data_IF_579350091491
#
_entry.id   IF_579350091491
#
_cell.length_a   1.000
_cell.length_b   1.000
_cell.length_c   1.000
_cell.angle_alpha   90.00
_cell.angle_beta   90.00
_cell.angle_gamma   90.00
#
_symmetry.space_group_name_H-M   'P 1'
#
loop_
_entity.id
_entity.type
_entity.pdbx_description
1 polymer ?
#
# COMPACT_ATOMS: atom_id res chain seq x y z
N UNK A 1 -17.94 13.96 6.18
CA UNK A 1 -17.00 15.31 5.35
C UNK A 1 -15.82 13.70 4.76
N UNK A 2 -15.52 12.42 4.79
CA UNK A 2 -14.69 11.68 4.35
C UNK A 2 -15.31 10.84 3.25
N UNK A 3 -16.45 10.87 3.39
CA UNK A 3 -17.33 10.38 1.63
C UNK A 3 -17.10 11.25 0.61
N UNK A 4 -17.61 12.91 1.19
CA UNK A 4 -16.89 13.95 0.54
C UNK A 4 -15.36 14.01 -0.47
N UNK A 5 -14.25 13.40 0.21
CA UNK A 5 -12.96 12.95 0.23
C UNK A 5 -12.82 12.30 -1.06
N UNK A 6 -13.43 10.75 -0.47
CA UNK A 6 -13.54 9.77 -1.70
C UNK A 6 -13.40 10.05 -2.92
N UNK A 7 -14.77 10.97 -3.11
CA UNK A 7 -15.03 11.35 -4.51
C UNK A 7 -14.49 12.29 -5.37
N UNK A 8 -13.83 13.05 -4.48
CA UNK A 8 -12.87 14.14 -4.81
C UNK A 8 -11.18 13.65 -5.70
N UNK A 9 -10.79 12.47 -4.94
CA UNK A 9 -9.74 12.16 -5.71
C UNK A 9 -10.16 10.75 -6.27
N UNK A 10 -11.06 10.14 -6.29
CA UNK A 10 -11.44 9.17 -7.06
C UNK A 10 -11.88 9.14 -8.51
N UNK A 11 -12.87 10.39 -8.48
CA UNK A 11 -12.76 10.68 -9.91
C UNK A 11 -11.43 11.24 -11.03
N UNK A 12 -10.55 11.89 -10.25
CA UNK A 12 -9.25 11.85 -11.37
C UNK A 12 -8.63 10.87 -11.43
N UNK A 13 -8.62 10.05 -10.79
CA UNK A 13 -7.70 8.77 -11.04
C UNK A 13 -8.08 7.94 -11.67
N UNK A 14 -9.79 8.07 -11.83
CA UNK A 14 -10.36 7.27 -12.66
C UNK A 14 -9.91 8.18 -14.34
N UNK A 15 -10.43 8.99 -14.68
CA UNK A 15 -10.83 9.99 -15.64
C UNK A 15 -9.51 9.56 -16.31
N UNK A 16 -8.52 9.97 -15.45
CA UNK A 16 -6.78 9.81 -15.73
C UNK A 16 -6.25 8.51 -16.72
N UNK A 17 -6.97 7.52 -15.70
CA UNK A 17 -6.79 6.16 -16.40
C UNK A 17 -7.30 5.52 -17.47
N UNK A 18 -8.47 5.96 -17.57
CA UNK A 18 -9.38 5.91 -18.57
C UNK A 18 -8.70 6.85 -19.55
N UNK A 19 -8.46 7.69 -19.52
CA UNK A 19 -7.62 8.39 -20.97
C UNK A 19 -6.04 8.08 -21.18
N UNK A 20 -5.46 7.51 -20.18
CA UNK A 20 -4.45 6.85 -20.72
C UNK A 20 -4.41 5.71 -21.44
N UNK A 21 -5.96 5.16 -21.68
CA UNK A 21 -5.96 4.09 -22.80
C UNK A 21 -6.01 4.52 -23.65
N UNK A 22 -6.42 5.78 -24.28
CA UNK A 22 -7.03 6.52 -25.14
C UNK A 22 -6.02 6.14 -26.61
N UNK A 23 -4.69 6.31 -26.65
CA UNK A 23 -3.65 6.06 -27.37
C UNK A 23 -3.02 4.64 -27.45
N UNK A 24 -2.81 4.42 -28.22
CA UNK A 24 -2.17 3.20 -29.00
C UNK A 24 -0.83 2.76 -28.17
N UNK A 25 -1.01 2.63 -27.10
CA UNK A 25 0.27 2.10 -25.93
C UNK A 25 1.29 1.03 -26.16
N UNK A 26 1.10 0.47 -27.29
CA UNK A 26 2.17 -0.88 -28.03
C UNK A 26 1.35 -2.46 -27.01
N UNK A 27 0.19 -1.79 -26.14
CA UNK A 27 0.10 -3.04 -25.36
C UNK A 27 -0.16 -4.01 -25.88
N UNK A 28 0.55 -5.24 -25.69
CA UNK A 28 0.12 -6.68 -25.88
C UNK A 28 -1.41 -7.04 -24.58
N UNK A 29 -1.21 -8.15 -25.01
CA UNK A 29 -3.03 -9.07 -23.71
C UNK A 29 -2.82 -9.08 -22.80
N UNK A 30 -1.44 -9.25 -22.08
CA UNK A 30 -1.45 -9.30 -20.29
C UNK A 30 -1.35 -7.75 -20.14
N UNK A 31 -0.69 -6.11 -20.78
CA UNK A 31 -0.49 -5.06 -20.24
C UNK A 31 -2.19 -4.82 -20.51
N UNK A 32 -3.09 -5.19 -21.48
CA UNK A 32 -4.44 -4.76 -20.85
C UNK A 32 -5.07 -5.53 -20.02
N UNK A 33 -4.81 -6.82 -20.06
CA UNK A 33 -5.43 -7.68 -18.89
C UNK A 33 -4.92 -6.62 -17.45
N UNK A 34 -3.90 -6.50 -17.14
CA UNK A 34 -3.74 -5.87 -15.88
C UNK A 34 -3.54 -4.35 -15.84
N UNK A 35 -4.23 -3.76 -17.06
CA UNK A 35 -4.63 -1.75 -17.10
C UNK A 35 -6.14 -2.25 -16.44
N UNK A 36 -7.14 -3.33 -17.60
CA UNK A 36 -8.11 -3.43 -17.11
C UNK A 36 -8.68 -3.98 -15.26
N UNK A 37 -7.80 -4.75 -14.58
CA UNK A 37 -7.77 -5.48 -13.47
C UNK A 37 -7.81 -3.78 -12.48
N UNK A 38 -6.65 -2.87 -12.89
CA UNK A 38 -6.46 -1.78 -12.30
C UNK A 38 -7.79 -0.58 -12.75
N UNK A 39 -8.15 -0.99 -13.89
CA UNK A 39 -9.30 -0.11 -14.02
C UNK A 39 -10.86 -0.25 -12.87
N UNK A 40 -10.83 -1.92 -12.75
CA UNK A 40 -11.77 -2.46 -12.37
C UNK A 40 -11.51 -1.58 -10.42
N UNK A 41 -10.10 -2.41 -9.84
CA UNK A 41 -10.32 -1.67 -8.38
C UNK A 41 -10.33 -0.66 -8.52
N UNK A 42 -9.81 0.62 -9.31
CA UNK A 42 -10.44 2.20 -9.06
C UNK A 42 -11.83 1.79 -8.51
N UNK A 43 -12.91 1.53 -9.12
CA UNK A 43 -14.38 1.76 -8.87
C UNK A 43 -14.16 0.31 -7.61
N UNK A 44 -13.87 -0.32 -7.02
CA UNK A 44 -14.06 -0.79 -5.69
C UNK A 44 -13.45 -0.63 -4.53
N UNK A 45 -13.51 0.82 -3.80
CA UNK A 45 -12.75 0.93 -2.46
C UNK A 45 -13.30 -0.32 -1.78
N UNK A 46 -11.87 -1.19 -1.16
CA UNK A 46 -11.49 -1.46 -0.59
C UNK A 46 -10.22 -1.85 -0.44
N UNK A 47 -9.76 -2.51 1.03
CA UNK A 47 -7.69 -2.76 1.07
C UNK A 47 -7.29 -3.58 0.24
N UNK A 48 -8.19 -4.48 -0.64
CA UNK A 48 -7.24 -5.28 -1.60
C UNK A 48 -7.14 -4.62 -3.00
N UNK A 49 -8.26 -3.74 -3.42
CA UNK A 49 -8.11 -3.53 -4.81
C UNK A 49 -7.05 -2.21 -4.44
N UNK A 50 -6.44 -1.44 -3.32
CA UNK A 50 -5.67 -0.77 -3.26
C UNK A 50 -4.15 -1.34 -2.63
N UNK A 51 -4.67 -2.82 -2.66
CA UNK A 51 -3.13 -3.38 -2.94
C UNK A 51 -2.61 -3.94 -4.15
N UNK A 52 -4.17 -3.97 -5.38
CA UNK A 52 -4.07 -4.85 -6.48
C UNK A 52 -3.53 -3.58 -7.23
N UNK A 53 -4.26 -2.63 -6.97
CA UNK A 53 -4.08 -1.14 -7.55
C UNK A 53 -2.59 -0.62 -7.77
N UNK A 54 -1.72 -0.48 -6.27
CA UNK A 54 -0.83 -0.58 -5.55
C UNK A 54 0.93 -0.92 -6.25
N UNK A 55 0.02 -2.89 -6.89
CA UNK A 55 1.19 -3.78 -7.34
C UNK A 55 1.07 -3.36 -8.89
N UNK A 56 -0.46 -3.35 -9.58
CA UNK A 56 -0.22 -3.73 -11.12
C UNK A 56 -0.13 -2.14 -11.48
N UNK A 57 -0.35 -0.99 -11.16
CA UNK A 57 -0.30 0.17 -11.95
C UNK A 57 0.95 0.23 -12.19
N UNK A 58 2.46 0.49 -11.28
CA UNK A 58 3.57 0.87 -11.71
C UNK A 58 4.05 0.10 -12.83
N UNK A 59 3.37 -0.91 -13.07
CA UNK A 59 4.39 -1.66 -14.11
C UNK A 59 3.56 -1.47 -15.40
N UNK A 60 2.10 -1.48 -15.33
CA UNK A 60 1.30 -0.85 -16.74
C UNK A 60 1.90 0.74 -17.28
N UNK A 61 1.99 1.80 -16.66
CA UNK A 61 3.07 3.04 -16.63
C UNK A 61 3.96 2.79 -16.87
N UNK A 62 4.96 2.05 -16.44
CA UNK A 62 6.69 2.06 -16.97
C UNK A 62 6.69 0.90 -18.15
N UNK A 63 5.21 0.03 -18.40
CA UNK A 63 5.94 -0.74 -19.82
C UNK A 63 4.84 0.48 -20.38
N UNK A 64 4.59 1.14 -20.76
CA UNK A 64 3.85 2.15 -21.88
C UNK A 64 4.69 3.34 -21.82
N UNK A 65 5.75 3.52 -20.75
CA UNK A 65 6.73 4.46 -20.64
C UNK A 65 8.42 4.08 -21.72
N UNK A 66 8.32 2.73 -21.28
CA UNK A 66 9.33 1.81 -22.76
C UNK A 66 8.46 2.03 -23.51
N UNK A 67 7.71 1.69 -23.89
CA UNK A 67 6.92 1.62 -25.10
C UNK A 67 6.93 3.33 -25.92
N UNK A 68 6.78 4.00 -25.58
CA UNK A 68 6.55 5.43 -25.58
C UNK A 68 8.23 6.14 -26.47
N UNK A 69 9.09 5.70 -25.61
CA UNK A 69 10.44 6.02 -25.82
C UNK A 69 10.97 4.78 -26.98
N UNK A 70 10.51 4.00 -27.06
CA UNK A 70 10.70 2.98 -27.88
C UNK A 70 10.59 3.45 -29.87
N UNK A 71 9.16 3.86 -29.83
CA UNK A 71 8.72 4.39 -30.87
C UNK A 71 9.01 6.17 -31.08
N UNK A 72 8.44 6.57 -32.00
CA UNK A 72 8.22 8.37 -32.19
C UNK A 72 7.50 8.79 -31.16
N UNK A 73 8.55 9.67 -30.52
CA UNK A 73 7.36 10.16 -29.61
C UNK A 73 6.43 11.28 -30.06
N UNK A 74 5.40 11.05 -30.52
CA UNK A 74 4.25 11.58 -30.58
C UNK A 74 3.64 12.42 -29.56
N UNK A 75 2.99 14.14 -30.21
CA UNK A 75 2.28 14.43 -28.63
C UNK A 75 1.32 13.88 -27.74
N UNK A 76 0.45 12.86 -28.83
CA UNK A 76 -0.35 12.09 -28.01
C UNK A 76 0.00 11.41 -27.25
N UNK A 77 0.86 10.29 -27.43
CA UNK A 77 1.33 9.51 -26.51
C UNK A 77 2.12 10.01 -25.48
N UNK A 78 2.80 11.32 -25.31
CA UNK A 78 2.97 11.92 -24.67
C UNK A 78 2.32 12.03 -23.29
N UNK A 79 1.05 13.11 -24.08
CA UNK A 79 -0.14 13.61 -23.07
C UNK A 79 -0.75 12.15 -22.10
N UNK A 80 -0.98 11.25 -22.97
CA UNK A 80 -1.53 9.70 -22.17
C UNK A 80 -0.28 9.22 -21.46
N UNK A 81 0.95 9.12 -21.83
CA UNK A 81 1.82 8.95 -20.56
C UNK A 81 1.56 9.47 -19.41
N UNK A 82 1.79 11.12 -19.40
CA UNK A 82 2.06 11.68 -18.45
C UNK A 82 0.45 11.60 -17.71
N UNK A 83 -0.92 11.09 -18.52
CA UNK A 83 -1.81 11.04 -17.37
C UNK A 83 -1.83 10.12 -16.62
N UNK A 84 -1.40 8.21 -17.22
CA UNK A 84 -1.06 7.76 -16.24
C UNK A 84 0.13 7.79 -15.14
N UNK A 85 1.20 8.65 -15.81
CA UNK A 85 2.22 9.04 -14.83
C UNK A 85 1.30 9.87 -13.39
N UNK A 86 0.35 10.85 -13.80
CA UNK A 86 -0.71 11.51 -12.75
C UNK A 86 -1.73 10.67 -12.19
N UNK A 87 -2.15 9.62 -12.83
CA UNK A 87 -2.74 8.75 -12.66
C UNK A 87 -2.09 7.59 -11.29
N UNK A 88 -0.78 7.79 -11.40
CA UNK A 88 -0.37 6.88 -10.45
C UNK A 88 -0.16 7.53 -9.79
N UNK A 89 1.07 8.77 -9.41
CA UNK A 89 0.84 9.36 -8.31
C UNK A 89 -0.26 9.83 -7.54
N UNK A 90 -1.38 10.10 -7.61
CA UNK A 90 -2.35 10.17 -6.80
C UNK A 90 -2.72 8.76 -6.38
N UNK A 91 -2.88 7.68 -6.56
CA UNK A 91 -3.10 5.94 -6.44
C UNK A 91 -2.11 6.08 -5.28
N UNK A 92 -0.98 6.42 -5.17
CA UNK A 92 -0.25 6.49 -4.05
C UNK A 92 0.08 7.29 -2.84
N UNK A 93 -0.89 8.39 -3.34
CA UNK A 93 -1.09 9.51 -2.19
C UNK A 93 -1.76 8.82 -0.92
N UNK A 94 -1.86 9.81 0.19
CA UNK A 94 -1.95 9.22 1.46
C UNK A 94 -3.78 9.06 1.59
N UNK A 95 -3.93 10.11 0.53
CA UNK A 95 -5.61 10.59 0.70
C UNK A 95 -6.01 9.38 -0.04
N UNK A 96 -5.81 8.95 -1.45
CA UNK A 96 -6.52 7.62 -1.90
C UNK A 96 -6.19 6.25 -1.33
N UNK A 97 -4.74 5.97 -0.41
CA UNK A 97 -4.96 5.36 0.39
C UNK A 97 -5.66 5.01 1.52
N UNK A 98 -6.29 6.12 2.09
CA UNK A 98 -7.00 6.76 3.47
C UNK A 98 -8.69 5.90 2.91
N UNK A 99 -8.80 6.30 1.69
CA UNK A 99 -10.21 6.66 0.70
C UNK A 99 -10.60 4.62 0.91
N UNK A 100 -9.89 3.67 0.36
CA UNK A 100 -9.57 2.73 0.53
C UNK A 100 -9.43 1.89 1.59
N UNK A 101 -9.11 1.90 2.58
CA UNK A 101 -9.06 1.54 4.26
C UNK A 101 -10.26 1.53 4.85
N UNK A 102 -10.51 3.34 4.78
CA UNK A 102 -11.84 3.24 5.67
C UNK A 102 -13.55 3.07 4.60
N UNK A 103 -13.31 2.54 3.88
CA UNK A 103 -14.63 2.09 2.71
C UNK A 103 -14.48 0.47 3.19
N UNK A 104 -13.54 0.05 3.74
CA UNK A 104 -13.90 -1.25 4.55
C UNK A 104 -14.26 -1.24 5.99
N UNK A 105 -14.48 0.19 6.64
CA UNK A 105 -14.57 0.09 7.84
C UNK A 105 -16.05 0.09 8.82
N UNK A 106 -16.32 -0.59 9.32
CA UNK A 106 -17.68 -0.84 10.17
C UNK A 106 -18.27 0.15 11.19
N UNK A 107 -19.63 0.83 10.83
CA UNK A 107 -20.13 1.39 12.11
C UNK A 107 -19.22 2.65 12.20
N UNK A 108 -19.15 3.25 13.11
CA UNK A 108 -18.35 4.69 13.60
C UNK A 108 -17.00 4.17 13.71
N UNK A 109 -16.48 3.23 13.00
CA UNK A 109 -15.01 3.10 13.21
C UNK A 109 -14.59 4.00 12.03
N UNK A 110 -13.34 4.89 12.46
CA UNK A 110 -12.54 5.59 11.89
C UNK A 110 -11.18 4.72 11.78
N UNK A 111 -10.23 4.67 10.26
CA UNK A 111 -9.21 3.69 9.85
C UNK A 111 -8.04 4.74 9.52
N UNK A 112 -6.94 4.92 10.10
CA UNK A 112 -5.50 5.75 9.66
C UNK A 112 -4.65 4.70 9.31
N UNK A 113 -4.52 4.56 7.97
CA UNK A 113 -3.09 3.67 7.47
C UNK A 113 -2.33 4.14 8.23
N UNK A 114 -1.12 3.54 8.34
CA UNK A 114 0.25 3.20 8.64
C UNK A 114 0.94 3.12 7.79
N UNK A 115 2.23 4.30 7.99
CA UNK A 115 3.36 4.00 7.52
C UNK A 115 3.85 2.69 6.88
N UNK A 116 4.67 2.37 6.07
CA UNK A 116 5.31 1.07 6.00
C UNK A 116 6.75 1.20 6.29
N UNK A 117 7.39 0.91 7.60
CA UNK A 117 8.65 0.41 8.14
C UNK A 117 9.48 0.25 7.27
N UNK A 118 10.41 1.12 7.61
CA UNK A 118 11.92 1.88 6.32
C UNK A 118 12.39 0.48 6.43
N UNK A 119 12.96 -0.13 7.34
CA UNK A 119 13.57 -1.32 7.13
C UNK A 119 12.87 -2.85 5.75
N UNK A 120 11.13 -2.57 5.80
CA UNK A 120 10.69 -3.15 4.66
C UNK A 120 10.19 -2.77 2.86
N UNK A 121 11.00 -1.16 3.27
CA UNK A 121 10.84 -0.69 2.19
C UNK A 121 11.69 -1.62 0.84
N UNK A 122 13.07 -1.66 1.32
CA UNK A 122 13.99 -2.21 0.00
C UNK A 122 13.60 -3.55 -0.29
N UNK A 123 13.09 -4.71 0.93
CA UNK A 123 12.90 -5.79 0.50
C UNK A 123 11.78 -5.79 -0.62
N UNK A 124 10.70 -5.12 -0.15
CA UNK A 124 9.45 -5.01 -1.21
C UNK A 124 9.62 -4.53 -2.15
N UNK A 125 10.44 -3.46 -2.45
CA UNK A 125 10.66 -2.35 -3.99
C UNK A 125 11.66 -4.12 -4.74
N UNK A 126 12.16 -4.74 -3.83
CA UNK A 126 13.25 -5.91 -4.52
C UNK A 126 12.35 -7.32 -5.25
N UNK A 127 11.56 -7.30 -4.26
CA UNK A 127 10.72 -8.51 -4.52
C UNK A 127 9.73 -7.43 -5.42
N UNK A 128 8.63 -6.62 -5.55
CA UNK A 128 8.23 -6.30 -6.81
C UNK A 128 9.04 -5.86 -7.90
N UNK A 129 10.09 -5.65 -8.16
CA UNK A 129 11.09 -5.63 -9.14
C UNK A 129 10.72 -7.01 -9.89
N UNK A 130 11.60 -7.80 -9.09
CA UNK A 130 11.21 -9.18 -9.89
C UNK A 130 10.00 -9.25 -10.45
N UNK A 131 9.02 -9.21 -9.67
CA UNK A 131 7.71 -9.33 -10.04
C UNK A 131 7.27 -8.91 -11.49
N UNK A 132 7.71 -7.53 -11.47
CA UNK A 132 7.21 -6.74 -12.40
C UNK A 132 8.18 -7.26 -13.81
N UNK A 133 9.11 -7.42 -13.68
CA UNK A 133 10.08 -8.07 -15.04
C UNK A 133 9.86 -9.28 -15.04
N UNK A 134 9.27 -10.38 -14.29
CA UNK A 134 8.88 -11.52 -15.06
C UNK A 134 7.49 -11.12 -16.08
N UNK A 135 6.53 -9.96 -15.27
CA UNK A 135 5.51 -9.98 -16.33
C UNK A 135 6.04 -9.31 -17.48
N UNK A 136 6.98 -8.46 -17.06
CA UNK A 136 7.23 -7.57 -18.97
C UNK A 136 8.06 -8.65 -19.77
N UNK A 137 8.80 -9.91 -19.23
CA UNK A 137 9.48 -10.88 -20.02
C UNK A 137 8.17 -11.70 -20.70
N UNK A 138 7.15 -11.97 -19.91
CA UNK A 138 6.14 -12.60 -20.09
C UNK A 138 5.49 -11.99 -21.12
N UNK A 139 4.94 -11.08 -21.36
CA UNK A 139 4.48 -10.09 -22.07
C UNK A 139 4.95 -9.97 -23.42
N UNK A 140 6.36 -10.07 -23.28
CA UNK A 140 7.24 -9.97 -24.32
C UNK A 140 7.12 -11.37 -25.38
N UNK A 141 7.30 -12.32 -24.15
CA UNK A 141 7.31 -13.55 -24.64
C UNK A 141 5.84 -14.41 -25.33
N UNK A 142 5.00 -13.85 -25.17
CA UNK A 142 3.59 -13.86 -25.58
C UNK A 142 3.16 -13.35 -27.13
N UNK A 143 3.96 -11.68 -26.92
CA UNK A 143 3.68 -10.91 -28.24
C UNK A 143 4.79 -11.98 -29.66
N UNK A 144 5.60 -12.39 -28.85
CA UNK A 144 6.38 -13.21 -30.05
C UNK A 144 6.08 -14.54 -30.29
N UNK A 145 5.45 -15.18 -29.71
CA UNK A 145 4.53 -16.32 -29.78
C UNK A 145 5.60 -17.28 -29.29
N UNK A 146 6.30 -16.85 -28.59
CA UNK A 146 7.43 -17.68 -27.60
C UNK A 146 6.92 -18.45 -26.62
N UNK A 147 6.18 -19.94 -26.73
CA UNK A 147 5.65 -20.20 -25.56
C UNK A 147 6.47 -21.18 -25.01
N UNK A 148 8.05 -21.61 -25.55
CA UNK A 148 9.24 -22.24 -24.56
C UNK A 148 9.49 -21.50 -23.36
N UNK A 149 9.26 -20.30 -24.07
CA UNK A 149 9.73 -19.19 -22.48
C UNK A 149 8.55 -18.91 -21.67
N UNK A 150 7.30 -18.22 -22.36
CA UNK A 150 5.67 -17.82 -21.95
C UNK A 150 6.07 -18.80 -21.02
N UNK A 151 5.45 -20.40 -20.78
CA UNK A 151 4.66 -22.10 -20.00
C UNK A 151 5.56 -20.87 -18.43
N UNK A 152 7.15 -21.56 -18.74
CA UNK A 152 7.71 -21.53 -17.44
C UNK A 152 7.60 -20.06 -16.80
N UNK A 153 7.88 -18.56 -17.59
CA UNK A 153 7.29 -17.60 -16.77
C UNK A 153 5.98 -17.31 -16.41
N UNK A 154 4.83 -18.18 -16.80
CA UNK A 154 3.61 -18.12 -16.41
C UNK A 154 3.33 -19.16 -15.12
N UNK A 155 4.53 -19.95 -15.12
CA UNK A 155 4.08 -21.14 -13.70
C UNK A 155 4.90 -19.73 -12.94
N UNK A 156 6.41 -19.57 -13.20
CA UNK A 156 6.68 -18.62 -12.08
C UNK A 156 6.02 -17.53 -11.39
N UNK A 157 5.78 -16.55 -12.26
CA UNK A 157 4.36 -15.68 -11.97
C UNK A 157 3.72 -16.35 -10.99
N UNK A 158 2.94 -17.42 -11.12
CA UNK A 158 1.82 -18.13 -10.39
C UNK A 158 2.53 -18.39 -9.22
N UNK A 159 3.66 -19.03 -8.84
CA UNK A 159 4.19 -19.60 -7.48
C UNK A 159 4.88 -18.45 -6.97
N UNK A 160 5.36 -16.86 -7.87
CA UNK A 160 5.65 -15.76 -7.17
C UNK A 160 4.37 -15.14 -7.01
N UNK A 161 3.42 -14.63 -7.56
CA UNK A 161 1.88 -14.29 -6.99
C UNK A 161 1.39 -15.16 -5.39
N UNK A 162 1.36 -16.62 -5.65
CA UNK A 162 0.78 -16.99 -3.74
C UNK A 162 1.73 -16.74 -2.52
N UNK A 163 3.21 -15.60 -3.15
CA UNK A 163 4.23 -15.67 -1.97
C UNK A 163 3.78 -13.91 -1.96
N UNK A 164 3.65 -13.53 -3.17
CA UNK A 164 3.71 -11.47 -3.24
C UNK A 164 2.70 -11.71 -2.63
N UNK A 165 1.53 -11.58 -3.26
CA UNK A 165 0.04 -10.96 -3.18
C UNK A 165 -0.08 -10.72 -1.84
N UNK A 166 -0.41 -11.86 -0.97
CA UNK A 166 -0.08 -11.72 0.64
C UNK A 166 0.68 -11.16 1.53
N UNK A 167 1.91 -10.93 1.19
CA UNK A 167 2.58 -10.12 1.67
C UNK A 167 2.97 -8.57 1.60
N UNK A 168 2.15 -7.98 -0.16
CA UNK A 168 2.09 -6.72 -0.62
C UNK A 168 0.51 -6.47 0.22
N UNK A 169 -0.70 -7.61 0.36
CA UNK A 169 -1.41 -7.00 1.31
C UNK A 169 -1.60 -7.15 2.93
N UNK A 170 -0.61 -7.21 3.56
CA UNK A 170 -0.36 -7.43 4.75
C UNK A 170 0.27 -5.71 4.72
N UNK A 171 0.94 -4.95 3.80
CA UNK A 171 1.67 -3.63 3.88
C UNK A 171 0.32 -2.66 3.78
N UNK A 172 -0.90 -3.07 3.40
CA UNK A 172 -2.03 -2.21 3.12
C UNK A 172 -3.25 -2.25 4.35
N UNK A 173 -2.60 -3.65 5.29
CA UNK A 173 -3.98 -3.70 6.51
C UNK A 173 -3.30 -3.18 7.75
N UNK A 174 -1.74 -2.60 7.58
CA UNK A 174 -1.89 -1.65 8.27
C UNK A 174 -2.48 -0.10 9.17
N UNK A 175 -2.94 -0.06 10.09
CA UNK A 175 -3.88 0.84 10.49
C UNK A 175 -4.08 0.71 11.88
N UNK A 176 -3.94 2.40 12.17
CA UNK A 176 -4.82 2.77 13.86
C UNK A 176 -6.22 2.95 13.49
N UNK A 177 -6.71 2.31 14.32
CA UNK A 177 -8.28 2.25 13.83
C UNK A 177 -9.09 3.24 15.40
N UNK A 178 -9.82 3.98 15.46
CA UNK A 178 -11.14 4.67 16.26
C UNK A 178 -12.05 3.87 16.25
N UNK A 179 -12.10 3.45 17.36
CA UNK A 179 -13.64 2.87 17.95
C UNK A 179 -14.31 3.25 18.82
N UNK A 180 -15.65 2.99 19.24
CA UNK A 180 -16.16 3.51 20.35
C UNK A 180 -15.45 2.83 22.04
N UNK A 181 -15.00 2.01 21.96
CA UNK A 181 -14.10 1.34 23.27
C UNK A 181 -13.27 1.59 23.14
N UNK A 182 -12.28 2.42 22.54
CA UNK A 182 -10.90 2.64 22.43
C UNK A 182 -10.49 3.32 21.15
N UNK A 183 -8.84 2.66 20.59
CA UNK A 183 -8.07 2.44 19.77
C UNK A 183 -7.31 1.18 19.59
N UNK A 184 -7.36 0.71 18.49
CA UNK A 184 -6.84 -0.15 17.99
C UNK A 184 -5.95 -0.27 17.17
N UNK A 185 -4.73 -0.49 16.96
CA UNK A 185 -3.40 -1.07 16.29
C UNK A 185 -3.66 -2.39 15.83
N UNK A 186 -3.92 -2.45 13.99
CA UNK A 186 -3.96 -3.35 13.20
C UNK A 186 -3.22 -3.62 12.64
N UNK A 187 -1.87 -4.46 12.73
CA UNK A 187 -0.46 -4.72 12.07
C UNK A 187 0.07 -6.14 12.16
N UNK A 188 -0.68 -6.83 11.30
CA UNK A 188 -0.03 -8.02 10.83
C UNK A 188 1.40 -8.11 10.45
N UNK A 189 2.55 -6.97 10.86
CA UNK A 189 3.51 -7.13 10.27
C UNK A 189 4.71 -6.82 11.49
N UNK A 190 4.10 -6.12 12.42
CA UNK A 190 5.14 -5.85 13.48
C UNK A 190 4.28 -6.38 14.88
N UNK A 191 2.62 -6.87 14.63
CA UNK A 191 2.41 -7.26 15.69
C UNK A 191 2.00 -8.67 15.42
N UNK A 192 1.78 -9.69 16.71
CA UNK A 192 1.31 -10.95 16.76
C UNK A 192 -0.27 -11.02 16.89
N UNK A 193 -0.71 -9.92 17.36
CA UNK A 193 -1.74 -9.73 17.65
C UNK A 193 -2.49 -8.18 17.73
N UNK A 194 -3.99 -7.73 17.21
CA UNK A 194 -4.29 -6.79 17.50
C UNK A 194 -3.94 -6.48 18.84
N UNK A 195 -3.71 -4.96 19.34
CA UNK A 195 -2.97 -3.87 20.44
C UNK A 195 -4.30 -3.31 20.24
N UNK A 196 -5.11 -3.64 21.74
CA UNK A 196 -6.23 -2.74 22.08
C UNK A 196 -6.14 -2.18 23.10
N UNK A 197 -6.61 -0.45 23.33
CA UNK A 197 -5.65 0.40 23.85
C UNK A 197 -7.38 1.14 24.30
N UNK A 198 -8.05 0.41 25.30
CA UNK A 198 -8.97 0.78 25.94
C UNK A 198 -9.55 2.36 26.30
N UNK A 199 -10.42 3.47 25.81
CA UNK A 199 -10.21 4.51 26.12
C UNK A 199 -10.05 5.25 27.83
N UNK A 200 -10.31 3.96 29.16
CA UNK A 200 -10.08 4.29 30.59
C UNK A 200 -9.02 4.08 30.45
N UNK A 201 -8.04 3.39 30.17
CA UNK A 201 -6.26 3.16 29.83
C UNK A 201 -5.40 4.18 29.06
N UNK A 202 -6.27 4.84 28.25
CA UNK A 202 -5.79 6.18 27.50
C UNK A 202 -5.39 7.13 28.11
N UNK A 203 -4.04 8.17 28.31
CA UNK A 203 -4.12 9.18 28.26
C UNK A 203 -3.67 10.05 27.71
N UNK A 204 -3.35 10.21 26.67
CA UNK A 204 -2.75 11.04 25.81
C UNK A 204 -2.59 10.63 24.53
N UNK A 205 -2.68 11.26 23.34
CA UNK A 205 -2.52 10.91 21.85
C UNK A 205 -1.86 12.15 21.69
N UNK A 206 -0.41 12.23 21.16
CA UNK A 206 0.13 13.35 20.95
C UNK A 206 0.93 13.22 20.05
N UNK A 207 2.02 14.21 19.46
CA UNK A 207 3.09 13.99 18.50
C UNK A 207 4.07 13.71 19.39
N UNK A 208 5.10 12.26 19.21
CA UNK A 208 5.86 12.25 20.06
C UNK A 208 7.11 13.40 19.85
N UNK A 209 7.72 13.29 21.06
CA UNK A 209 9.11 14.13 21.80
C UNK A 209 10.08 13.09 20.46
N UNK A 210 11.16 13.92 20.36
CA UNK A 210 12.53 13.45 19.82
C UNK A 210 13.35 12.16 20.60
N UNK A 211 13.13 11.81 21.93
CA UNK A 211 14.20 11.69 22.77
C UNK A 211 12.54 10.95 23.68
N UNK A 212 11.87 10.16 23.18
CA UNK A 212 10.60 9.69 23.89
C UNK A 212 10.99 8.07 24.06
N UNK A 213 11.16 7.56 25.45
CA UNK A 213 11.25 6.40 25.29
C UNK A 213 10.44 4.78 25.41
N UNK A 214 9.64 5.57 24.14
CA UNK A 214 8.32 4.68 24.11
C UNK A 214 8.74 3.72 23.16
N UNK A 215 8.13 2.69 23.16
CA UNK A 215 8.00 1.18 22.00
C UNK A 215 7.79 1.85 20.96
N UNK A 216 8.74 1.81 19.67
CA UNK A 216 8.65 2.53 18.42
C UNK A 216 8.02 1.07 17.53
N UNK A 217 6.67 1.44 17.49
CA UNK A 217 6.07 0.70 16.43
C UNK A 217 5.95 1.25 15.23
N UNK A 218 6.49 2.61 14.85
CA UNK A 218 6.56 3.54 13.52
C UNK A 218 7.34 2.26 12.74
N UNK A 219 8.52 1.63 13.58
CA UNK A 219 8.70 1.13 12.07
C UNK A 219 10.66 1.94 11.62
N UNK A 220 10.66 3.03 12.54
CA UNK A 220 11.91 4.06 11.51
C UNK A 220 11.33 4.74 10.37
N UNK A 221 10.26 4.98 10.41
CA UNK A 221 9.50 5.54 9.72
C UNK A 221 9.90 7.09 9.27
N UNK A 222 10.04 7.77 7.97
CA UNK A 222 10.36 9.36 7.79
C UNK A 222 9.16 10.07 8.70
N UNK A 223 8.95 10.93 9.34
CA UNK A 223 8.29 12.25 9.55
C UNK A 223 8.11 11.82 11.01
N UNK A 224 7.18 12.63 12.14
CA UNK A 224 6.89 12.90 13.34
C UNK A 224 5.94 11.72 13.54
N UNK A 225 6.21 10.64 14.65
CA UNK A 225 5.35 9.79 14.93
C UNK A 225 3.98 10.08 15.73
N UNK A 226 3.45 9.65 16.23
CA UNK A 226 2.02 9.78 17.48
C UNK A 226 2.37 8.52 18.29
N UNK A 227 2.38 9.39 19.44
CA UNK A 227 2.35 8.90 21.06
C UNK A 227 1.45 8.49 21.12
N UNK A 228 1.15 7.37 21.97
CA UNK A 228 -0.05 6.93 22.65
C UNK A 228 0.30 6.35 24.13
N UNK A 229 -0.17 7.18 24.75
CA UNK A 229 0.57 7.12 26.25
C UNK A 229 -0.81 6.30 27.13
N UNK A 230 -0.07 5.34 27.80
CA UNK A 230 -1.25 4.59 28.56
C UNK A 230 -1.26 5.15 29.90
N UNK A 231 -2.44 4.83 31.05
CA UNK A 231 -2.70 4.89 32.40
C UNK A 231 -1.73 4.18 32.98
N UNK A 232 -2.01 2.43 32.61
CA UNK A 232 -1.37 1.30 33.16
C UNK A 232 -1.00 0.36 31.98
N UNK A 233 0.14 0.30 32.76
CA UNK A 233 1.01 -1.24 31.36
C UNK A 233 -0.08 -1.99 30.59
N UNK A 234 0.36 -2.18 29.10
CA UNK A 234 -0.09 -2.92 28.31
C UNK A 234 0.46 -4.32 27.74
N UNK A 235 0.03 -5.42 27.95
CA UNK A 235 1.09 -6.19 27.03
C UNK A 235 0.79 -5.92 25.64
N UNK A 236 2.00 -5.87 24.66
CA UNK A 236 2.39 -5.90 23.04
C UNK A 236 3.19 -7.15 22.66
N UNK A 237 2.58 -7.90 22.14
CA UNK A 237 3.18 -9.11 21.38
C UNK A 237 3.72 -8.73 20.38
N UNK A 238 4.60 -9.21 20.09
CA UNK A 238 5.17 -8.36 18.60
C UNK A 238 5.23 -9.88 17.84
N UNK A 239 5.12 -9.77 16.10
CA UNK A 239 5.54 -10.82 15.38
C UNK A 239 7.15 -10.80 15.40
N UNK A 240 7.49 -12.18 15.25
CA UNK A 240 8.93 -12.81 15.16
C UNK A 240 9.79 -11.74 13.88
N UNK A 241 8.92 -10.87 13.01
CA UNK A 241 9.69 -9.81 12.00
C UNK A 241 9.72 -8.64 13.27
N UNK A 242 9.05 -8.01 14.26
CA UNK A 242 8.57 -7.49 14.52
C UNK A 242 9.56 -7.36 15.37
N UNK A 243 10.08 -8.05 16.46
CA UNK A 243 10.99 -8.73 17.88
C UNK A 243 12.25 -8.68 16.75
N UNK A 244 12.75 -8.94 15.93
CA UNK A 244 13.97 -8.66 15.04
C UNK A 244 14.19 -7.59 15.02
N UNK A 245 13.18 -6.69 14.34
CA UNK A 245 13.45 -5.35 13.81
C UNK A 245 13.71 -4.08 15.26
N UNK A 246 12.85 -4.61 15.98
CA UNK A 246 13.24 -4.10 17.30
C UNK A 246 14.02 -4.19 18.59
N UNK A 247 14.57 -5.71 17.82
CA UNK A 247 15.73 -5.89 18.79
C UNK A 247 14.92 -6.39 20.00
N UNK A 248 14.03 -6.97 20.00
CA UNK A 248 13.91 -6.84 21.74
C UNK A 248 12.71 -8.43 21.82
N UNK A 249 12.04 -9.25 23.04
CA UNK A 249 11.44 -10.00 22.58
C UNK A 249 10.30 -9.88 22.70
N UNK A 250 9.67 -11.04 22.24
CA UNK A 250 8.36 -11.40 21.51
C UNK A 250 7.17 -10.43 23.06
N UNK A 251 7.68 -10.34 23.72
CA UNK A 251 6.35 -9.83 24.96
C UNK A 251 6.76 -8.95 25.39
N UNK A 252 6.37 -7.23 25.51
CA UNK A 252 6.59 -6.17 26.10
C UNK A 252 5.62 -5.87 27.16
N UNK A 253 6.11 -5.12 28.05
CA UNK A 253 5.26 -4.22 29.01
C UNK A 253 4.96 -2.87 28.82
N UNK A 254 4.39 -2.24 28.37
CA UNK A 254 4.44 -1.15 27.92
C UNK A 254 3.70 0.50 28.10
N UNK A 255 3.94 1.48 28.83
CA UNK A 255 3.30 2.50 29.00
C UNK A 255 2.85 3.48 27.92
N UNK A 256 4.06 3.51 26.98
CA UNK A 256 3.87 4.34 25.72
C UNK A 256 4.05 3.64 24.66
N UNK A 257 3.91 3.79 23.64
CA UNK A 257 4.36 3.06 22.41
C UNK A 257 3.85 4.42 21.31
N UNK A 258 5.18 4.12 19.72
CA UNK A 258 4.69 5.11 18.53
C UNK A 258 3.74 4.15 17.99
N UNK A 259 3.18 5.14 16.95
CA UNK A 259 2.54 5.07 15.75
C UNK A 259 3.07 5.96 14.42
N UNK A 260 3.15 5.10 13.34
CA UNK A 260 3.58 6.58 12.11
C UNK A 260 2.11 6.60 11.16
N UNK A 261 1.10 7.55 11.32
CA UNK A 261 0.07 7.47 10.42
C UNK A 261 0.28 8.01 9.27
N UNK A 262 -0.26 7.89 8.27
CA UNK A 262 -0.07 8.71 6.70
C UNK A 262 -0.88 9.86 6.88
N UNK A 263 -1.47 9.68 7.61
CA UNK A 263 -2.94 11.27 8.18
C UNK A 263 -2.99 11.80 9.45
N UNK A 264 -3.25 12.54 10.51
CA UNK A 264 -2.87 12.52 11.68
C UNK A 264 -4.20 12.66 11.87
N UNK A 265 -4.72 11.47 13.40
CA UNK A 265 -5.63 11.30 13.59
C UNK A 265 -6.16 12.52 14.95
N UNK A 266 -5.35 13.36 15.38
CA UNK A 266 -5.61 14.59 15.83
C UNK A 266 -6.26 15.38 15.76
N UNK A 267 -7.72 15.13 14.66
CA UNK A 267 -8.39 16.00 14.21
C UNK A 267 -9.57 15.45 14.75
#
# INVERSE_FOLDING_TARGET
MIQRLLTHIAWPVRVLWIAFALAPNGFGVVAWILWAVVAIGTWIHHPISLTTIRCLAPIVVFYSVVYALSESLSSLNIAVVTCGIISLMLMFTADYGSAHVQAGAYGNERRFLLRIPAPVVLPTLITWALFATVLVVLENAVQSENYVLGIPLLLALIAMSWKFAPQMHRLSKRWLVRVPAGWVVHDDLLLAENLLVRSHNLVAIDFALAESDALDLSGMTRGVPIQISLREMTDVRLSQLGARLLKTMDVLHVQAFLVATTRTPLN
#
